data_IF_319071233219
#
_entry.id   IF_319071233219
#
_cell.length_a   1.000
_cell.length_b   1.000
_cell.length_c   1.000
_cell.angle_alpha   90.00
_cell.angle_beta   90.00
_cell.angle_gamma   90.00
#
_symmetry.space_group_name_H-M   'P 1'
#
loop_
_entity.id
_entity.type
_entity.pdbx_description
1 polymer ?
#
# COMPACT_ATOMS: atom_id res chain seq x y z
N UNK A 1 -25.17 2.18 2.25
CA UNK A 1 -23.68 1.76 2.62
C UNK A 1 -22.69 2.34 2.40
N UNK A 2 -22.08 3.59 3.30
CA UNK A 2 -21.60 4.69 2.84
C UNK A 2 -20.45 4.25 2.39
N UNK A 3 -19.93 5.18 1.06
CA UNK A 3 -19.10 4.95 0.34
C UNK A 3 -18.46 5.52 0.86
N UNK A 4 -17.99 6.76 1.86
CA UNK A 4 -16.86 6.49 2.43
C UNK A 4 -16.23 6.04 4.09
N UNK A 5 -17.29 5.15 4.59
CA UNK A 5 -16.63 4.48 5.17
C UNK A 5 -15.85 2.71 4.40
N UNK A 6 -16.14 2.49 3.29
CA UNK A 6 -15.20 1.76 2.78
C UNK A 6 -14.54 2.14 2.12
N UNK A 7 -14.31 3.40 1.61
CA UNK A 7 -12.87 4.28 0.97
C UNK A 7 -11.77 3.90 2.03
N UNK A 8 -12.44 4.58 3.17
CA UNK A 8 -11.47 4.61 4.69
C UNK A 8 -11.10 3.61 5.29
N UNK A 9 -12.08 2.44 5.29
CA UNK A 9 -11.49 1.07 5.91
C UNK A 9 -10.26 0.20 4.77
N UNK A 10 -10.84 0.27 3.53
CA UNK A 10 -9.33 -0.02 2.25
C UNK A 10 -8.34 0.43 2.18
N UNK A 11 -8.08 2.13 2.72
CA UNK A 11 -7.04 2.66 3.05
C UNK A 11 -6.40 1.91 3.69
N UNK A 12 -7.19 2.09 4.93
CA UNK A 12 -6.64 1.37 6.39
C UNK A 12 -5.66 -0.03 5.95
N UNK A 13 -6.53 -0.58 5.85
CA UNK A 13 -5.68 -1.98 4.97
C UNK A 13 -4.80 -1.72 4.50
N UNK A 14 -4.76 -0.98 3.25
CA UNK A 14 -4.16 -1.11 2.31
C UNK A 14 -2.50 -0.98 2.96
N UNK A 15 -2.66 0.48 3.77
CA UNK A 15 -1.25 1.36 4.74
C UNK A 15 -0.65 0.16 5.91
N UNK A 16 -1.77 -0.84 6.08
CA UNK A 16 -1.70 -0.90 7.00
C UNK A 16 -0.47 -2.47 7.16
N UNK A 17 -0.40 -3.02 5.75
CA UNK A 17 0.27 -4.24 5.22
C UNK A 17 1.59 -3.83 4.68
N UNK A 18 1.90 -2.69 4.61
CA UNK A 18 3.36 -2.02 4.60
C UNK A 18 3.86 -2.03 6.20
N UNK A 19 3.40 -2.37 7.08
CA UNK A 19 4.25 -1.81 8.47
C UNK A 19 3.48 -3.12 9.29
N UNK A 20 3.07 -4.21 8.58
CA UNK A 20 2.86 -5.70 9.38
C UNK A 20 3.82 -6.00 9.77
N UNK A 21 3.60 -7.20 10.89
CA UNK A 21 4.84 -7.64 11.33
C UNK A 21 4.84 -9.05 11.25
N UNK A 22 3.80 -9.41 11.52
CA UNK A 22 3.29 -10.68 11.25
C UNK A 22 3.33 -11.54 9.93
N UNK A 23 3.98 -12.10 9.13
CA UNK A 23 4.40 -12.96 8.10
C UNK A 23 2.88 -13.53 7.49
N UNK A 24 2.22 -14.13 8.62
CA UNK A 24 1.75 -15.29 8.32
C UNK A 24 0.19 -14.09 7.97
N UNK A 25 0.14 -12.96 8.99
CA UNK A 25 -1.49 -11.99 8.48
C UNK A 25 -1.21 -10.99 7.43
N UNK A 26 -0.13 -10.50 7.45
CA UNK A 26 0.85 -10.12 5.85
C UNK A 26 0.04 -10.84 4.47
N UNK A 27 0.65 -11.95 4.44
CA UNK A 27 -0.09 -12.71 3.55
C UNK A 27 -1.32 -13.11 3.52
N UNK A 28 -1.86 -12.98 4.70
CA UNK A 28 -3.68 -12.92 4.16
C UNK A 28 -4.06 -12.05 3.96
N UNK A 29 -4.05 -10.72 4.31
CA UNK A 29 -4.25 -9.23 4.16
C UNK A 29 -4.28 -9.12 2.58
N UNK A 30 -2.54 -10.27 2.08
CA UNK A 30 -2.32 -9.71 0.22
C UNK A 30 -3.45 -10.36 0.00
N UNK A 31 -3.66 -11.62 0.27
CA UNK A 31 -4.91 -12.18 -0.49
C UNK A 31 -6.12 -11.69 -0.31
N UNK A 32 -6.62 -11.07 0.38
CA UNK A 32 -7.72 -10.41 0.62
C UNK A 32 -7.95 -9.16 -0.32
N UNK A 33 -6.68 -8.23 0.09
CA UNK A 33 -6.59 -7.12 -1.02
C UNK A 33 -6.18 -7.18 -2.54
N UNK A 34 -5.52 -8.20 -3.15
CA UNK A 34 -4.88 -8.31 -4.20
C UNK A 34 -5.34 -9.41 -4.88
N UNK A 35 -5.77 -9.44 -6.08
CA UNK A 35 -6.28 -10.23 -6.89
C UNK A 35 -5.11 -11.16 -7.04
N UNK A 36 -5.01 -12.42 -7.62
CA UNK A 36 -4.29 -13.68 -7.73
C UNK A 36 -3.19 -13.30 -8.77
N UNK A 37 -3.73 -12.58 -9.68
CA UNK A 37 -3.06 -12.02 -11.07
C UNK A 37 -2.69 -10.98 -11.14
N UNK A 38 -2.43 -10.17 -9.78
CA UNK A 38 -2.41 -8.69 -9.87
C UNK A 38 -1.34 -8.49 -9.90
N UNK A 39 -0.76 -6.88 -9.94
CA UNK A 39 0.57 -6.66 -10.28
C UNK A 39 0.94 -5.38 -9.40
N UNK A 40 2.35 -4.69 -8.87
CA UNK A 40 2.20 -3.96 -8.11
C UNK A 40 3.70 -3.62 -9.15
N UNK A 41 4.08 -1.91 -9.23
CA UNK A 41 4.43 -0.92 -10.10
C UNK A 41 5.08 -0.22 -9.52
N UNK A 42 6.69 -0.12 -9.33
CA UNK A 42 7.61 1.22 -9.13
C UNK A 42 7.76 2.05 -10.42
N UNK A 43 8.54 2.59 -10.78
CA UNK A 43 9.52 3.43 -11.99
C UNK A 43 10.70 2.12 -11.81
N UNK A 44 11.11 1.39 -11.06
CA UNK A 44 12.41 -0.04 -10.99
C UNK A 44 11.67 -0.84 -10.95
N UNK A 45 10.70 -1.10 -10.45
CA UNK A 45 10.45 -2.44 -10.01
C UNK A 45 8.83 -3.15 -10.39
N UNK A 46 9.05 -4.21 -10.81
CA UNK A 46 7.38 -5.40 -11.33
C UNK A 46 7.45 -5.92 -10.43
N UNK A 47 5.89 -6.46 -9.45
CA UNK A 47 5.80 -7.83 -9.06
C UNK A 47 4.05 -7.95 -9.14
N UNK A 48 4.52 -9.22 -9.86
CA UNK A 48 3.20 -9.73 -10.27
C UNK A 48 3.01 -11.05 -9.19
N UNK A 49 1.68 -11.26 -9.29
CA UNK A 49 1.08 -11.75 -8.25
C UNK A 49 1.30 -11.78 -6.64
N UNK A 50 0.79 -13.01 -6.02
CA UNK A 50 0.99 -12.50 -4.46
C UNK A 50 2.56 -12.66 -3.76
N UNK A 51 2.80 -13.61 -4.24
CA UNK A 51 4.49 -14.10 -3.66
C UNK A 51 5.22 -12.96 -4.35
N UNK A 52 5.64 -12.41 -5.30
CA UNK A 52 5.86 -11.11 -5.96
C UNK A 52 6.01 -9.67 -4.75
N UNK A 53 4.33 -9.38 -4.68
CA UNK A 53 4.30 -8.69 -4.04
C UNK A 53 3.96 -8.91 -2.43
N UNK A 54 3.96 -9.88 -2.04
CA UNK A 54 4.31 -10.49 -0.71
C UNK A 54 6.49 -9.68 -0.35
N UNK A 55 6.87 -10.60 -1.35
CA UNK A 55 8.68 -10.12 -1.46
C UNK A 55 8.58 -8.95 -1.66
N UNK A 56 7.98 -8.25 -2.01
CA UNK A 56 8.25 -6.38 -2.57
C UNK A 56 7.67 -5.95 -0.74
N UNK A 57 6.80 -6.27 -0.27
CA UNK A 57 6.36 -5.25 0.62
C UNK A 57 7.26 -5.84 1.94
N UNK A 58 7.81 -7.07 1.85
CA UNK A 58 8.62 -7.85 2.59
C UNK A 58 10.30 -7.10 2.98
N UNK A 59 10.25 -7.06 1.78
CA UNK A 59 11.93 -6.33 1.62
C UNK A 59 12.01 -4.40 2.31
N UNK A 60 10.59 -3.97 1.47
CA UNK A 60 10.28 -2.46 2.13
C UNK A 60 9.65 -2.45 3.45
N UNK A 61 9.34 -3.42 4.13
CA UNK A 61 9.03 -3.49 5.61
C UNK A 61 10.27 -3.35 6.26
N UNK A 62 11.54 -4.37 5.95
CA UNK A 62 12.63 -4.90 6.35
C UNK A 62 13.47 -3.90 6.13
N UNK A 63 13.55 -3.19 5.01
CA UNK A 63 14.58 -1.66 5.01
C UNK A 63 13.77 -0.35 5.73
N UNK A 64 12.91 -0.33 6.09
CA UNK A 64 12.48 1.04 6.58
C UNK A 64 11.64 0.71 8.05
N UNK A 65 11.13 -0.14 8.36
CA UNK A 65 10.35 -0.49 9.28
C UNK A 65 11.00 -1.70 10.23
N UNK A 66 11.17 -2.38 10.02
CA UNK A 66 11.81 -3.44 10.61
C UNK A 66 12.84 -3.30 11.79
N UNK A 67 13.46 -1.95 11.53
CA UNK A 67 14.10 -1.21 12.04
C UNK A 67 13.69 -0.51 13.55
N UNK A 68 12.54 -0.47 13.24
CA UNK A 68 12.03 0.67 14.09
C UNK A 68 12.39 2.24 13.80
N UNK A 69 13.07 2.58 12.71
CA UNK A 69 13.37 3.91 12.50
C UNK A 69 12.21 4.51 11.61
N UNK A 70 11.02 3.96 10.88
CA UNK A 70 10.07 4.67 10.02
C UNK A 70 8.53 3.64 10.44
N UNK A 71 7.88 4.75 9.91
CA UNK A 71 6.33 3.88 9.69
C UNK A 71 5.53 4.56 8.11
N UNK A 72 4.79 3.65 7.46
CA UNK A 72 4.42 4.38 6.26
C UNK A 72 2.83 4.74 6.87
N UNK A 73 2.54 5.73 5.97
CA UNK A 73 1.25 6.08 6.62
C UNK A 73 0.40 6.55 5.61
N UNK A 74 -0.88 6.42 5.07
CA UNK A 74 -1.90 6.53 4.20
C UNK A 74 -2.21 8.33 4.87
N UNK A 75 -2.33 9.05 3.71
CA UNK A 75 -2.33 10.45 4.21
C UNK A 75 -4.66 10.45 3.59
N UNK A 76 -5.04 11.77 4.41
CA UNK A 76 -6.36 11.64 4.24
C UNK A 76 -6.94 12.37 2.85
N UNK A 77 -6.73 11.96 1.97
CA UNK A 77 -6.91 12.49 0.42
C UNK A 77 -7.44 11.05 -0.31
N UNK A 78 -7.57 10.09 -0.13
CA UNK A 78 -7.99 9.00 -0.69
C UNK A 78 -9.16 9.62 -1.90
N UNK A 79 -9.20 8.77 -3.24
CA UNK A 79 -10.66 9.84 -3.89
C UNK A 79 -10.56 8.35 -4.85
N UNK A 80 -11.77 7.44 -5.12
CA UNK A 80 -11.90 6.71 -5.87
C UNK A 80 -13.20 6.99 -6.93
N UNK A 81 -13.35 6.66 -7.98
CA UNK A 81 -14.12 6.95 -9.16
C UNK A 81 -13.97 5.61 -9.97
N UNK A 82 -14.85 4.93 -10.73
CA UNK A 82 -14.95 3.76 -11.87
C UNK A 82 -13.68 2.38 -12.00
N UNK A 83 -13.62 1.77 -10.64
CA UNK A 83 -13.08 0.96 -9.86
C UNK A 83 -11.62 1.23 -9.95
N UNK A 84 -11.29 3.11 -10.03
CA UNK A 84 -9.80 3.30 -9.72
C UNK A 84 -9.89 3.95 -8.57
N UNK A 85 -8.68 4.05 -7.58
CA UNK A 85 -8.15 4.69 -6.35
C UNK A 85 -7.09 5.51 -6.31
N UNK A 86 -6.95 6.67 -5.77
CA UNK A 86 -5.67 7.44 -5.36
C UNK A 86 -5.70 7.78 -4.11
N UNK A 87 -4.55 7.73 -4.02
CA UNK A 87 -4.41 8.36 -2.16
C UNK A 87 -3.01 8.45 -1.93
N UNK A 88 -2.40 9.33 -1.49
CA UNK A 88 -1.42 9.39 -1.04
C UNK A 88 -0.84 8.88 0.12
N UNK A 89 0.78 8.07 0.31
CA UNK A 89 1.68 7.92 0.98
C UNK A 89 2.86 9.04 1.97
N UNK A 90 3.22 9.00 2.72
CA UNK A 90 4.24 9.47 3.13
C UNK A 90 5.01 8.21 4.44
N UNK A 91 6.60 8.35 4.73
CA UNK A 91 6.96 7.60 5.34
C UNK A 91 7.93 8.55 6.54
N UNK A 92 7.45 8.46 8.06
CA UNK A 92 7.75 9.19 8.85
C UNK A 92 8.81 8.49 9.69
N UNK A 93 9.82 9.51 10.20
CA UNK A 93 10.79 8.93 11.68
C UNK A 93 9.77 8.34 12.89
N UNK A 94 10.17 7.58 13.45
CA UNK A 94 9.32 7.12 14.42
C UNK A 94 9.37 8.01 15.97
N UNK A 95 10.32 8.32 15.68
CA UNK A 95 11.30 9.94 16.78
C UNK A 95 10.00 10.95 16.70
N UNK A 96 9.77 11.33 15.47
CA UNK A 96 9.34 12.64 15.13
C UNK A 96 10.03 13.19 14.28
N UNK A 97 9.86 14.38 13.49
CA UNK A 97 10.32 14.98 12.87
C UNK A 97 9.90 15.13 11.34
N UNK A 98 10.71 15.71 10.42
CA UNK A 98 9.75 15.73 8.60
C UNK A 98 10.34 14.30 7.78
N UNK A 99 8.96 14.13 6.99
CA UNK A 99 8.85 13.00 5.99
C UNK A 99 10.43 12.88 5.32
N UNK A 100 10.76 11.42 5.30
CA UNK A 100 11.62 10.77 4.44
C UNK A 100 11.57 10.73 3.18
N UNK A 101 10.36 10.13 2.91
CA UNK A 101 9.60 10.56 1.31
C UNK A 101 8.03 10.41 1.70
N UNK A 102 7.45 10.94 0.12
CA UNK A 102 6.23 10.70 0.23
C UNK A 102 5.87 10.39 -1.38
N UNK A 103 4.54 10.16 -1.61
CA UNK A 103 4.49 9.54 -2.53
C UNK A 103 2.67 9.28 -3.10
N UNK A 104 2.42 8.75 -4.31
CA UNK A 104 1.20 8.79 -4.50
C UNK A 104 1.38 6.87 -5.04
N UNK A 105 0.19 6.78 -4.62
CA UNK A 105 -0.38 5.21 -5.30
C UNK A 105 -1.55 4.85 -6.03
N UNK A 106 -1.78 4.86 -7.33
CA UNK A 106 -2.57 4.55 -8.11
C UNK A 106 -3.05 3.24 -8.27
N UNK A 107 -4.55 2.62 -8.02
CA UNK A 107 -5.00 1.30 -7.65
C UNK A 107 -5.90 1.23 -8.82
N UNK A 108 -6.28 0.47 -9.73
CA UNK A 108 -6.69 -0.40 -10.62
C UNK A 108 -7.31 -1.59 -9.51
N UNK A 109 -8.93 -1.39 -9.45
CA UNK A 109 -9.97 -2.77 -9.36
C UNK A 109 -10.28 -3.22 -10.17
N UNK A 110 -10.30 -4.60 -9.51
CA UNK A 110 -11.73 -6.00 -10.34
C UNK A 110 -12.29 -5.78 -10.15
N UNK A 111 -13.59 -6.24 -10.95
CA UNK A 111 -15.54 -6.79 -10.48
C UNK A 111 -15.32 -7.30 -9.01
N UNK A 112 -14.19 -7.57 -8.39
CA UNK A 112 -14.28 -8.30 -6.78
C UNK A 112 -13.57 -7.44 -6.56
N UNK A 113 -13.57 -6.20 -6.14
CA UNK A 113 -12.98 -5.15 -5.66
C UNK A 113 -11.65 -5.08 -5.00
N UNK A 114 -10.98 -5.98 -5.76
CA UNK A 114 -9.12 -6.28 -5.43
C UNK A 114 -8.83 -5.45 -5.92
N UNK A 115 -7.15 -5.35 -5.87
CA UNK A 115 -6.77 -4.87 -6.28
C UNK A 115 -6.00 -5.95 -7.57
N UNK A 116 -6.06 -5.19 -8.87
CA UNK A 116 -5.64 -5.33 -10.28
C UNK A 116 -4.24 -5.20 -10.63
N UNK A 117 -3.77 -3.85 -10.08
CA UNK A 117 -3.09 -3.18 -10.38
C UNK A 117 -2.61 -1.86 -9.51
N UNK A 118 -1.23 -2.06 -9.05
CA UNK A 118 -1.16 -0.94 -7.77
C UNK A 118 0.30 -0.30 -8.33
N UNK A 119 -0.08 1.04 -8.55
CA UNK A 119 1.32 1.63 -9.29
C UNK A 119 1.80 3.06 -8.12
N UNK A 120 2.78 3.12 -7.86
CA UNK A 120 2.91 4.05 -7.17
C UNK A 120 4.50 4.48 -7.71
N UNK A 121 3.95 5.70 -7.30
CA UNK A 121 5.18 7.49 -7.19
C UNK A 121 5.77 7.53 -6.04
N UNK A 122 6.73 8.10 -6.59
CA UNK A 122 8.12 8.57 -5.51
C UNK A 122 7.66 10.37 -6.16
N UNK A 123 7.03 10.76 -5.21
CA UNK A 123 7.07 12.23 -5.18
C UNK A 123 7.97 13.20 -4.30
N UNK A 124 8.01 14.62 -4.73
CA UNK A 124 8.50 15.72 -3.84
C UNK A 124 8.34 15.76 -2.97
N UNK A 125 9.36 15.90 -1.93
CA UNK A 125 9.11 16.60 -0.48
C UNK A 125 8.42 17.63 -0.26
#
# INVERSE_FOLDING_TARGET
MDILNEISTFVQRYSEVWNETDVGHRRRVIAELWSEDASHYTETLEAHGHDAIETRITEAYGEFVGTGKYVFKALDNAASHHNVMRLQWVMLPQDGGKAAALGTVFIVLGGDGRILSDYQFSDEL
#
